data_IF_681442650678
#
_entry.id   IF_681442650678
#
_cell.length_a   1.000
_cell.length_b   1.000
_cell.length_c   1.000
_cell.angle_alpha   90.00
_cell.angle_beta   90.00
_cell.angle_gamma   90.00
#
_symmetry.space_group_name_H-M   'P 1'
#
loop_
_entity.id
_entity.type
_entity.pdbx_description
1 polymer ?
#
# COMPACT_ATOMS: atom_id res chain seq x y z
N UNK A 1 -7.50 45.52 -8.32
CA UNK A 1 -8.81 46.11 -8.43
C UNK A 1 -9.98 45.03 -9.22
N UNK A 2 -10.59 44.03 -9.00
CA UNK A 2 -11.46 42.80 -9.69
C UNK A 2 -12.78 43.43 -10.09
N UNK A 3 -12.88 43.80 -11.48
CA UNK A 3 -14.46 44.46 -11.91
C UNK A 3 -15.36 43.27 -11.46
N UNK A 4 -16.24 42.80 -10.56
CA UNK A 4 -17.43 41.93 -11.03
C UNK A 4 -18.51 42.15 -12.56
N UNK A 5 -18.08 41.03 -13.58
CA UNK A 5 -18.74 40.72 -14.56
C UNK A 5 -19.95 39.85 -13.91
N UNK A 6 -21.17 39.99 -13.92
CA UNK A 6 -22.01 39.50 -13.75
C UNK A 6 -22.62 38.23 -14.89
N UNK A 7 -22.45 36.71 -14.22
CA UNK A 7 -23.12 35.44 -15.31
C UNK A 7 -24.17 35.56 -14.64
N UNK A 8 -25.46 34.81 -15.29
CA UNK A 8 -26.32 34.25 -14.85
C UNK A 8 -26.46 32.97 -15.13
N UNK A 9 -26.28 32.02 -14.28
CA UNK A 9 -27.09 30.41 -14.31
C UNK A 9 -26.48 29.57 -12.95
N UNK A 10 -26.96 29.70 -12.39
CA UNK A 10 -26.23 29.07 -10.64
C UNK A 10 -26.23 27.72 -11.01
N UNK A 11 -25.45 26.83 -10.96
CA UNK A 11 -24.63 25.98 -10.22
C UNK A 11 -24.75 25.59 -8.87
N UNK A 12 -25.53 25.39 -8.19
CA UNK A 12 -25.27 25.71 -6.49
C UNK A 12 -24.02 24.43 -6.31
N UNK A 13 -22.89 24.75 -5.87
CA UNK A 13 -22.00 23.92 -5.26
C UNK A 13 -22.43 23.53 -3.80
N UNK A 14 -22.54 22.20 -4.39
CA UNK A 14 -22.94 21.69 -2.55
C UNK A 14 -21.58 20.95 -1.88
N UNK A 15 -21.69 21.04 -0.90
CA UNK A 15 -20.95 20.64 0.48
C UNK A 15 -21.31 18.56 0.62
N UNK A 16 -20.25 18.14 1.08
CA UNK A 16 -20.29 16.42 1.48
C UNK A 16 -21.55 16.32 2.16
N UNK A 17 -22.34 17.27 2.87
CA UNK A 17 -23.64 16.91 3.61
C UNK A 17 -25.04 17.12 2.44
N UNK A 18 -24.61 18.00 1.57
CA UNK A 18 -25.90 18.23 0.61
C UNK A 18 -26.13 19.61 0.84
N UNK A 19 -25.47 20.30 1.68
CA UNK A 19 -25.97 21.82 1.69
C UNK A 19 -25.43 22.61 0.76
N UNK A 20 -26.09 23.34 0.56
CA UNK A 20 -25.22 24.61 -0.82
C UNK A 20 -24.32 25.79 0.15
N UNK A 21 -23.23 25.71 -0.49
CA UNK A 21 -22.09 26.11 -0.37
C UNK A 21 -22.22 27.77 0.20
N UNK A 22 -22.00 28.27 1.31
CA UNK A 22 -21.92 29.90 1.50
C UNK A 22 -20.92 30.82 1.13
N UNK A 23 -21.25 31.65 1.29
CA UNK A 23 -19.97 32.75 0.65
C UNK A 23 -18.58 32.85 1.24
N UNK A 24 -17.40 32.46 0.91
CA UNK A 24 -16.17 31.94 1.23
C UNK A 24 -15.86 30.88 1.60
N UNK A 25 -16.87 29.71 1.61
CA UNK A 25 -16.98 28.19 2.08
C UNK A 25 -16.64 28.01 3.39
N UNK A 26 -17.18 29.24 4.23
CA UNK A 26 -17.51 29.16 5.68
C UNK A 26 -17.76 27.57 6.22
N UNK A 27 -18.90 26.95 5.55
CA UNK A 27 -19.19 25.37 6.24
C UNK A 27 -18.24 24.45 5.41
N UNK A 28 -16.96 24.70 4.60
CA UNK A 28 -15.94 23.51 4.69
C UNK A 28 -15.30 23.66 5.80
N UNK A 29 -14.84 22.28 5.92
CA UNK A 29 -13.85 21.80 6.84
C UNK A 29 -12.15 22.08 6.44
N UNK A 30 -11.36 23.03 7.11
CA UNK A 30 -10.27 23.30 6.64
C UNK A 30 -9.96 22.47 5.74
N UNK A 31 -9.91 20.77 5.80
CA UNK A 31 -9.31 20.00 4.24
C UNK A 31 -9.79 20.26 3.36
N UNK A 32 -11.72 20.39 3.48
CA UNK A 32 -12.11 20.63 2.27
C UNK A 32 -11.61 21.97 1.59
N UNK A 33 -11.56 22.99 2.22
CA UNK A 33 -11.08 24.25 1.91
C UNK A 33 -9.65 24.17 1.02
N UNK A 34 -8.78 23.16 1.41
CA UNK A 34 -7.21 23.06 1.23
C UNK A 34 -7.85 21.90 -0.04
N UNK A 35 -8.37 21.26 -0.30
CA UNK A 35 -8.67 20.52 -1.15
C UNK A 35 -9.13 21.49 -2.76
N UNK A 36 -9.85 22.33 -2.51
CA UNK A 36 -9.93 22.75 -3.19
C UNK A 36 -9.74 24.04 -3.72
N UNK A 37 -8.92 24.67 -2.57
CA UNK A 37 -7.33 25.36 -3.28
C UNK A 37 -6.37 24.76 -4.06
N UNK A 38 -5.80 23.67 -3.58
CA UNK A 38 -5.07 22.74 -4.59
C UNK A 38 -6.08 22.63 -6.08
N UNK A 39 -7.54 21.97 -5.95
CA UNK A 39 -7.90 22.39 -7.08
C UNK A 39 -7.47 23.58 -8.15
N UNK A 40 -7.84 25.01 -7.87
CA UNK A 40 -7.52 26.18 -8.28
C UNK A 40 -6.17 26.70 -8.51
N UNK A 41 -5.14 25.79 -7.67
CA UNK A 41 -3.53 25.62 -8.02
C UNK A 41 -3.37 24.89 -9.19
N UNK A 42 -3.93 23.73 -9.50
CA UNK A 42 -3.90 22.57 -10.20
C UNK A 42 -3.98 23.08 -11.71
N UNK A 43 -5.42 24.28 -11.78
CA UNK A 43 -6.26 24.71 -12.92
C UNK A 43 -5.27 25.71 -13.31
N UNK A 44 -4.52 26.34 -12.63
CA UNK A 44 -3.18 27.63 -12.91
C UNK A 44 -2.17 27.00 -13.93
N UNK A 45 -1.85 26.21 -13.92
CA UNK A 45 -0.66 25.10 -14.36
C UNK A 45 0.82 26.02 -14.19
N UNK A 46 0.93 26.51 -12.80
CA UNK A 46 2.00 27.18 -12.57
C UNK A 46 3.50 26.15 -12.59
N UNK A 47 4.64 26.62 -12.77
CA UNK A 47 5.52 25.86 -12.82
C UNK A 47 6.07 25.74 -11.68
N UNK A 48 6.24 26.05 -10.71
CA UNK A 48 6.59 26.36 -9.42
C UNK A 48 5.43 26.45 -8.20
N UNK A 49 5.67 25.20 -7.21
CA UNK A 49 4.16 25.42 -6.44
C UNK A 49 4.85 25.73 -4.57
N UNK A 50 4.05 26.44 -4.37
CA UNK A 50 4.88 26.65 -2.75
C UNK A 50 3.69 26.22 -2.17
N UNK A 51 3.60 25.37 -1.17
CA UNK A 51 2.83 25.11 -0.11
C UNK A 51 3.55 24.72 1.61
N UNK A 52 1.96 25.38 2.03
CA UNK A 52 2.66 25.50 3.78
C UNK A 52 1.46 23.89 4.10
N UNK A 53 2.18 23.37 4.59
CA UNK A 53 1.58 22.33 5.38
C UNK A 53 1.17 22.05 6.45
N UNK A 54 -0.29 22.84 6.49
CA UNK A 54 -1.46 23.13 7.70
C UNK A 54 -1.72 21.81 8.38
N UNK A 55 -1.16 21.90 10.11
CA UNK A 55 -1.42 20.94 10.71
C UNK A 55 -2.77 20.57 11.53
N UNK A 56 -3.71 20.65 11.40
CA UNK A 56 -5.12 20.82 11.15
C UNK A 56 -6.12 19.78 10.10
N UNK A 57 -5.48 18.62 10.12
CA UNK A 57 -6.47 18.31 8.92
C UNK A 57 -6.40 16.44 9.59
N UNK A 58 -7.72 16.09 8.93
CA UNK A 58 -7.89 14.35 9.18
C UNK A 58 -6.99 13.68 8.21
N UNK A 59 -6.44 12.49 8.61
CA UNK A 59 -5.50 11.80 8.30
C UNK A 59 -5.97 11.00 6.64
N UNK A 60 -6.89 10.90 6.70
CA UNK A 60 -8.10 10.36 5.40
C UNK A 60 -7.46 11.36 4.42
N UNK A 61 -7.78 13.07 4.53
CA UNK A 61 -7.60 14.05 3.45
C UNK A 61 -6.22 13.88 3.75
N UNK A 62 -5.78 13.89 4.00
CA UNK A 62 -3.96 14.41 3.90
C UNK A 62 -3.49 13.53 2.76
N UNK A 63 -3.90 11.65 3.16
CA UNK A 63 -3.75 10.93 2.09
C UNK A 63 -4.37 11.34 0.60
N UNK A 64 -5.33 11.74 0.35
CA UNK A 64 -5.81 11.86 -0.83
C UNK A 64 -5.29 13.70 -0.93
N UNK A 65 -4.99 14.57 -0.37
CA UNK A 65 -3.66 15.49 -0.44
C UNK A 65 -2.30 15.66 -1.44
N UNK A 66 -1.62 14.63 -0.54
CA UNK A 66 -0.75 14.12 -0.84
C UNK A 66 -0.50 12.90 -2.30
N UNK A 67 -1.92 12.30 -2.47
CA UNK A 67 -2.05 11.46 -3.85
C UNK A 67 -2.35 12.45 -4.81
N UNK A 68 -2.94 13.38 -4.86
CA UNK A 68 -3.54 14.57 -5.71
C UNK A 68 -2.13 15.02 -6.00
N UNK A 69 -1.17 15.70 -4.86
CA UNK A 69 -0.06 16.47 -5.50
C UNK A 69 0.87 15.43 -5.76
N UNK A 70 1.03 14.34 -5.87
CA UNK A 70 2.34 13.27 -6.65
C UNK A 70 1.80 12.90 -7.73
N UNK A 71 0.36 12.82 -8.55
CA UNK A 71 -0.04 12.79 -9.84
C UNK A 71 -0.29 13.79 -10.38
N UNK A 72 -0.83 15.13 -10.14
CA UNK A 72 -1.16 15.87 -10.91
C UNK A 72 0.02 16.97 -11.22
N UNK A 73 1.06 17.24 -10.11
CA UNK A 73 1.85 17.79 -9.91
C UNK A 73 3.59 17.09 -10.41
N UNK A 74 3.71 15.99 -11.35
CA UNK A 74 4.93 15.19 -11.50
C UNK A 74 5.95 15.82 -12.45
N UNK A 75 5.30 16.89 -12.78
CA UNK A 75 5.87 18.00 -14.06
C UNK A 75 6.37 19.34 -13.41
N UNK A 76 6.17 19.71 -11.87
CA UNK A 76 6.40 20.90 -11.54
C UNK A 76 7.18 20.64 -10.25
N UNK A 77 8.05 22.16 -10.18
CA UNK A 77 8.48 22.01 -8.90
C UNK A 77 7.83 22.67 -7.27
N UNK A 78 7.90 21.60 -6.48
CA UNK A 78 7.05 21.66 -5.55
C UNK A 78 8.08 22.35 -4.21
N UNK A 79 7.68 23.15 -3.52
CA UNK A 79 8.32 23.67 -2.32
C UNK A 79 7.41 23.71 -1.23
N UNK A 80 7.47 22.50 -0.23
CA UNK A 80 6.73 22.32 1.10
C UNK A 80 7.46 22.97 2.03
N UNK A 81 6.79 23.55 3.20
CA UNK A 81 7.11 23.84 4.37
C UNK A 81 6.89 22.67 4.96
N UNK A 82 7.44 21.89 5.69
CA UNK A 82 7.29 20.79 6.10
C UNK A 82 7.08 20.89 7.58
N UNK A 83 5.92 20.63 8.10
CA UNK A 83 5.64 20.50 9.52
C UNK A 83 5.77 19.09 10.07
N UNK A 84 5.64 17.85 9.27
CA UNK A 84 5.37 16.98 9.45
C UNK A 84 6.81 15.96 8.98
N UNK A 85 7.35 14.97 9.64
CA UNK A 85 8.14 14.62 9.43
C UNK A 85 7.74 13.59 8.20
N UNK A 86 7.16 13.16 7.67
CA UNK A 86 6.76 11.76 6.95
C UNK A 86 7.10 12.69 5.47
N UNK A 87 6.33 13.97 5.58
CA UNK A 87 6.46 15.19 4.28
C UNK A 87 7.91 15.22 4.14
N UNK A 88 8.93 15.60 4.94
CA UNK A 88 10.24 15.83 4.93
C UNK A 88 10.61 14.43 4.27
N UNK A 89 10.39 13.22 4.47
CA UNK A 89 11.40 11.82 4.66
C UNK A 89 10.84 11.86 3.02
N UNK A 90 9.97 11.98 2.32
CA UNK A 90 8.84 11.57 1.10
C UNK A 90 9.40 12.55 0.20
N UNK A 91 10.26 13.96 0.32
CA UNK A 91 10.72 14.73 -0.40
C UNK A 91 12.08 14.42 -1.49
N UNK A 92 12.22 14.74 -2.31
CA UNK A 92 13.26 14.49 -3.21
C UNK A 92 14.23 15.13 -2.59
N UNK A 93 14.32 16.09 -2.10
CA UNK A 93 15.23 17.01 -1.34
C UNK A 93 14.84 17.84 -0.28
N UNK A 94 15.87 17.72 0.96
CA UNK A 94 15.65 18.32 2.24
C UNK A 94 16.80 19.33 2.31
N UNK A 95 16.13 20.83 2.57
CA UNK A 95 16.54 21.62 3.44
C UNK A 95 16.16 22.24 4.25
N UNK A 96 17.17 21.89 5.36
CA UNK A 96 16.85 22.14 7.18
C UNK A 96 17.59 24.00 7.28
N UNK A 97 17.04 24.35 7.39
CA UNK A 97 17.10 25.91 8.16
C UNK A 97 17.67 25.87 9.14
N UNK A 98 18.38 26.61 10.23
CA UNK A 98 18.55 26.43 11.40
C UNK A 98 18.96 28.50 11.70
N UNK A 99 18.45 28.93 12.28
CA UNK A 99 18.95 30.29 12.80
C UNK A 99 19.00 31.03 11.60
N UNK A 100 18.13 30.71 10.46
CA UNK A 100 17.85 31.97 9.63
C UNK A 100 19.15 31.10 7.98
N UNK A 101 19.67 30.29 8.64
CA UNK A 101 21.23 29.56 7.68
C UNK A 101 20.97 28.12 7.34
N UNK A 102 21.17 27.88 6.07
CA UNK A 102 21.49 26.37 6.01
C UNK A 102 21.74 25.76 6.48
N UNK A 103 21.19 25.33 7.53
CA UNK A 103 22.22 23.68 8.26
C UNK A 103 22.43 22.54 7.49
N UNK A 104 21.68 21.84 6.45
CA UNK A 104 21.90 20.69 5.40
C UNK A 104 20.70 21.33 4.64
N UNK A 105 21.11 20.37 3.42
CA UNK A 105 20.76 20.25 2.15
C UNK A 105 21.43 18.76 1.87
N UNK A 106 20.14 18.02 1.56
CA UNK A 106 20.48 16.69 0.50
C UNK A 106 19.59 15.88 0.41
N UNK A 107 19.50 14.76 -0.28
CA UNK A 107 18.09 13.83 -0.07
C UNK A 107 18.13 13.37 1.31
N UNK A 108 16.99 12.87 1.85
CA UNK A 108 16.78 12.55 2.80
C UNK A 108 17.55 11.57 3.78
N UNK A 109 17.96 10.40 2.30
CA UNK A 109 18.65 8.83 2.09
C UNK A 109 19.59 9.18 2.75
N UNK A 110 20.79 10.14 2.66
CA UNK A 110 22.23 10.37 2.81
C UNK A 110 21.91 11.43 3.76
N UNK A 111 21.09 12.21 4.66
CA UNK A 111 21.00 13.16 5.33
C UNK A 111 20.87 12.02 6.85
N UNK A 112 19.88 10.89 6.51
CA UNK A 112 19.82 9.82 7.70
C UNK A 112 20.98 9.02 7.96
N UNK A 113 21.73 8.31 7.04
CA UNK A 113 23.10 7.84 7.03
C UNK A 113 24.45 8.21 7.67
N UNK A 114 24.02 9.94 7.95
CA UNK A 114 24.66 10.78 8.48
C UNK A 114 24.70 10.86 10.19
N UNK A 115 25.47 9.96 10.55
CA UNK A 115 25.22 10.13 12.11
C UNK A 115 25.37 11.49 12.97
N UNK A 116 26.20 12.12 12.81
CA UNK A 116 26.07 13.70 12.63
C UNK A 116 25.00 14.93 12.11
N UNK A 117 23.63 13.95 11.59
CA UNK A 117 23.08 14.69 10.87
C UNK A 117 22.16 15.33 11.83
N UNK A 118 21.50 16.68 12.15
CA UNK A 118 20.38 17.46 12.22
C UNK A 118 19.05 17.01 11.79
N UNK A 119 19.14 16.70 11.01
CA UNK A 119 17.66 15.71 10.20
C UNK A 119 17.58 14.48 11.00
N UNK A 120 18.91 13.73 10.81
CA UNK A 120 18.79 12.42 11.06
C UNK A 120 18.30 12.75 13.22
N UNK A 121 18.82 13.47 13.99
CA UNK A 121 18.57 13.98 15.03
C UNK A 121 17.05 14.17 15.26
N UNK A 122 16.69 15.32 14.57
CA UNK A 122 14.88 15.48 14.45
C UNK A 122 14.33 14.48 14.36
N UNK A 123 14.36 13.78 13.14
CA UNK A 123 13.50 12.53 13.14
C UNK A 123 13.72 11.07 14.21
N UNK A 124 15.08 11.04 15.18
CA UNK A 124 15.19 10.22 16.29
C UNK A 124 14.27 11.02 17.31
N UNK A 125 14.46 11.99 17.85
CA UNK A 125 13.96 13.02 18.54
C UNK A 125 12.55 12.75 18.77
N UNK A 126 12.11 12.83 17.31
CA UNK A 126 10.60 12.78 17.12
C UNK A 126 10.14 11.40 17.18
N UNK A 127 10.87 10.17 16.87
CA UNK A 127 10.83 8.71 17.13
C UNK A 127 10.85 8.04 18.95
N UNK A 128 11.30 8.77 19.32
CA UNK A 128 11.40 8.78 20.95
C UNK A 128 10.32 9.69 21.77
N UNK A 129 9.43 10.85 20.86
CA UNK A 129 8.59 11.42 21.91
C UNK A 129 7.19 10.52 21.48
N UNK A 130 7.50 10.05 20.29
CA UNK A 130 5.83 9.01 19.97
C UNK A 130 6.55 7.25 20.84
N UNK A 131 6.02 7.22 21.64
CA UNK A 131 6.16 5.72 22.25
C UNK A 131 5.00 4.66 20.75
N UNK A 132 5.54 4.72 19.75
CA UNK A 132 5.40 3.77 18.23
C UNK A 132 6.00 4.44 17.05
N UNK A 133 7.28 4.34 17.39
CA UNK A 133 8.32 4.31 15.75
C UNK A 133 9.46 3.90 16.31
N UNK A 134 10.19 3.84 14.61
CA UNK A 134 11.43 2.70 14.41
C UNK A 134 11.71 1.17 14.58
N UNK A 135 12.25 0.48 13.66
CA UNK A 135 13.65 1.29 12.95
C UNK A 135 13.96 1.47 11.62
N UNK A 136 14.57 2.22 10.70
CA UNK A 136 14.92 2.68 9.66
C UNK A 136 15.51 1.62 8.94
N UNK A 137 15.25 1.63 7.81
CA UNK A 137 15.98 0.63 6.61
C UNK A 137 16.04 2.26 5.68
N UNK A 138 17.34 1.95 5.29
CA UNK A 138 17.44 3.12 3.87
C UNK A 138 16.37 3.28 3.11
N UNK A 139 16.15 4.66 2.19
CA UNK A 139 15.57 4.78 1.46
C UNK A 139 16.66 4.57 0.05
N UNK A 140 15.99 3.18 -0.19
CA UNK A 140 16.18 2.82 -1.83
C UNK A 140 15.37 3.74 -2.64
N UNK A 141 16.13 4.73 -3.15
CA UNK A 141 15.92 5.70 -4.22
C UNK A 141 14.66 5.01 -5.15
N UNK A 142 13.25 5.97 -5.72
CA UNK A 142 12.66 5.65 -6.45
C UNK A 142 13.31 5.84 -7.96
N UNK A 143 14.50 4.65 -7.72
CA UNK A 143 14.68 4.33 -9.33
C UNK A 143 13.73 3.21 -9.57
N UNK A 144 12.73 3.66 -10.56
CA UNK A 144 11.91 2.79 -11.10
C UNK A 144 12.23 1.62 -10.82
N UNK A 145 11.76 0.76 -9.95
CA UNK A 145 12.18 -0.87 -9.89
C UNK A 145 11.04 -1.26 -11.24
N UNK A 146 12.01 -1.63 -12.16
CA UNK A 146 12.21 -2.85 -12.69
C UNK A 146 11.05 -3.77 -12.19
N UNK A 147 10.06 -4.09 -13.03
CA UNK A 147 9.66 -5.56 -13.32
C UNK A 147 10.55 -6.28 -12.68
N UNK A 148 10.48 -7.17 -11.24
CA UNK A 148 11.21 -7.53 -10.86
C UNK A 148 11.48 -9.15 -11.22
N UNK A 149 11.59 -10.10 -12.33
CA UNK A 149 10.95 -11.40 -12.68
C UNK A 149 11.04 -12.44 -11.74
N UNK A 150 10.21 -12.67 -10.72
CA UNK A 150 10.07 -13.58 -9.96
C UNK A 150 10.66 -14.78 -10.13
N UNK A 151 11.16 -15.11 -9.39
CA UNK A 151 12.16 -16.65 -9.52
C UNK A 151 11.21 -17.75 -8.85
N UNK A 152 11.61 -18.94 -9.03
CA UNK A 152 11.26 -19.83 -8.45
C UNK A 152 12.28 -20.32 -7.74
N UNK A 153 11.91 -20.79 -6.29
CA UNK A 153 12.82 -21.44 -4.98
C UNK A 153 13.47 -20.06 -4.72
N UNK A 154 13.02 -18.95 -4.63
CA UNK A 154 13.75 -17.92 -4.10
C UNK A 154 12.49 -17.43 -2.91
N UNK A 155 12.51 -16.85 -1.77
CA UNK A 155 12.14 -16.32 -0.95
C UNK A 155 11.64 -14.62 -1.27
N UNK A 156 10.34 -14.75 -1.07
CA UNK A 156 9.67 -13.19 -1.11
C UNK A 156 8.69 -13.11 0.29
N UNK A 157 8.79 -11.35 0.37
CA UNK A 157 7.35 -11.15 1.28
C UNK A 157 6.63 -10.49 0.08
N UNK A 158 5.49 -10.44 0.38
CA UNK A 158 4.10 -10.00 0.01
C UNK A 158 3.61 -8.90 0.87
N UNK A 159 4.17 -7.71 -0.23
CA UNK A 159 3.44 -6.47 0.95
C UNK A 159 2.42 -5.60 0.60
N UNK A 160 2.23 -5.18 0.74
CA UNK A 160 0.99 -3.92 0.41
C UNK A 160 1.53 -2.67 -0.30
N UNK A 161 0.72 -2.66 -1.42
CA UNK A 161 1.23 -1.02 -1.94
C UNK A 161 0.63 -0.01 -1.19
N UNK A 162 -0.38 -0.12 -0.39
CA UNK A 162 -1.09 0.84 0.34
C UNK A 162 -0.40 0.76 1.61
N UNK A 163 0.16 2.19 2.18
CA UNK A 163 0.94 2.11 3.47
C UNK A 163 -0.29 2.32 4.88
N UNK A 164 -0.01 2.29 5.97
CA UNK A 164 -0.25 2.74 6.84
C UNK A 164 -2.09 1.39 6.89
N UNK A 165 -2.27 0.84 6.42
CA UNK A 165 -3.27 -0.84 6.32
C UNK A 165 -2.69 -2.47 6.81
N UNK A 166 -1.37 -2.10 7.26
CA UNK A 166 -1.17 -3.01 7.82
C UNK A 166 0.17 -3.46 7.16
N UNK A 167 0.97 -4.74 7.86
CA UNK A 167 2.25 -5.04 7.32
C UNK A 167 1.64 -5.97 6.26
N UNK A 168 2.67 -7.33 6.26
CA UNK A 168 3.04 -7.94 4.79
C UNK A 168 2.25 -9.33 5.48
N UNK A 169 2.30 -10.43 4.15
CA UNK A 169 1.57 -11.63 4.50
C UNK A 169 2.37 -12.61 5.78
N UNK A 170 1.23 -12.79 6.59
CA UNK A 170 1.64 -13.94 7.98
C UNK A 170 0.72 -14.67 8.10
N UNK A 171 0.85 -16.02 8.67
CA UNK A 171 -0.19 -16.55 9.73
C UNK A 171 -1.00 -16.40 10.52
N UNK A 172 -1.97 -17.08 10.83
CA UNK A 172 -2.64 -16.90 12.13
C UNK A 172 -4.19 -17.65 12.37
N UNK A 173 -3.85 -18.10 13.36
CA UNK A 173 -5.13 -19.29 13.48
C UNK A 173 -6.55 -18.20 13.58
N UNK A 174 -7.25 -18.34 12.73
CA UNK A 174 -8.52 -17.43 12.95
C UNK A 174 -9.63 -17.79 12.89
N UNK A 175 -10.05 -19.09 13.05
CA UNK A 175 -11.23 -19.77 13.59
C UNK A 175 -11.14 -20.45 14.83
N UNK A 176 -12.04 -21.42 15.11
CA UNK A 176 -12.08 -21.79 17.01
C UNK A 176 -10.53 -22.48 17.00
N UNK A 177 -10.74 -23.39 15.74
CA UNK A 177 -9.73 -24.43 15.87
C UNK A 177 -7.95 -23.84 16.05
N UNK A 178 -7.26 -24.22 16.20
CA UNK A 178 -5.58 -23.74 16.54
C UNK A 178 -5.01 -23.61 15.07
N UNK A 179 -5.58 -24.99 14.20
CA UNK A 179 -4.88 -25.12 13.39
C UNK A 179 -6.08 -25.71 12.05
N UNK A 180 -5.98 -25.54 10.53
CA UNK A 180 -5.19 -24.87 9.97
C UNK A 180 -4.79 -23.48 10.03
N UNK A 181 -3.61 -22.73 10.06
CA UNK A 181 -3.63 -21.36 9.61
C UNK A 181 -4.07 -20.96 8.92
N UNK A 182 -4.73 -19.70 8.83
CA UNK A 182 -5.47 -18.52 7.87
C UNK A 182 -4.23 -17.75 7.33
N UNK A 183 -3.96 -17.54 6.01
CA UNK A 183 -3.34 -16.67 5.45
C UNK A 183 -4.03 -14.83 5.79
N UNK A 184 -3.24 -14.47 6.82
CA UNK A 184 -3.41 -13.19 7.45
C UNK A 184 -2.21 -11.92 6.62
N UNK A 185 -2.83 -10.43 6.73
CA UNK A 185 -2.47 -9.12 6.81
C UNK A 185 -1.62 -8.93 7.94
N UNK A 186 -0.51 -9.18 8.29
CA UNK A 186 0.15 -8.37 9.37
C UNK A 186 -0.52 -7.13 10.07
N UNK A 187 -0.69 -7.09 11.26
CA UNK A 187 -1.33 -5.71 12.06
C UNK A 187 -0.75 -4.78 11.43
N UNK A 188 1.04 -4.26 12.23
CA UNK A 188 1.86 -3.87 11.94
C UNK A 188 2.08 -3.33 10.54
N UNK A 189 2.68 -1.94 10.16
CA UNK A 189 3.09 -2.11 8.74
C UNK A 189 4.50 -2.68 8.67
N UNK A 190 5.23 -2.28 9.96
CA UNK A 190 6.75 -3.22 9.82
C UNK A 190 6.89 -3.82 9.35
N UNK A 191 5.97 -5.02 10.47
CA UNK A 191 6.17 -6.31 9.79
C UNK A 191 6.12 -6.55 8.11
N UNK A 192 7.04 -7.40 7.99
CA UNK A 192 7.48 -7.78 6.58
C UNK A 192 6.43 -9.11 6.62
N UNK A 193 5.42 -9.54 7.60
CA UNK A 193 5.38 -10.99 7.42
C UNK A 193 6.37 -12.22 7.40
N UNK A 194 5.70 -13.27 7.09
CA UNK A 194 6.61 -14.68 6.90
C UNK A 194 6.95 -14.80 5.52
N UNK A 195 8.60 -15.39 5.03
CA UNK A 195 8.34 -15.20 3.60
C UNK A 195 7.82 -16.27 3.28
N UNK A 196 7.73 -16.23 1.33
CA UNK A 196 6.97 -17.47 0.76
C UNK A 196 8.27 -17.98 -0.62
N UNK A 197 7.50 -19.01 -1.27
CA UNK A 197 8.39 -19.08 -2.67
C UNK A 197 6.76 -19.74 -3.46
N UNK A 198 6.96 -19.53 -4.36
CA UNK A 198 6.26 -19.28 -5.95
C UNK A 198 6.55 -20.75 -6.55
N UNK A 199 5.46 -21.47 -6.96
CA UNK A 199 6.02 -22.90 -7.47
C UNK A 199 4.99 -23.07 -8.54
N UNK A 200 5.01 -22.69 -9.85
CA UNK A 200 4.76 -22.43 -11.02
C UNK A 200 4.36 -24.17 -11.48
N UNK A 201 2.62 -23.94 -11.67
CA UNK A 201 2.19 -25.49 -12.22
C UNK A 201 2.87 -26.50 -13.09
N UNK A 202 4.26 -25.68 -14.33
CA UNK A 202 5.11 -26.10 -14.73
C UNK A 202 6.73 -26.00 -14.17
N UNK A 203 7.13 -26.43 -13.32
CA UNK A 203 8.35 -26.59 -12.46
C UNK A 203 9.48 -26.40 -13.44
N UNK A 204 9.40 -26.33 -15.15
CA UNK A 204 10.73 -26.27 -15.82
C UNK A 204 10.76 -25.01 -15.90
N UNK A 205 10.43 -23.97 -15.69
CA UNK A 205 9.97 -22.53 -15.83
C UNK A 205 10.57 -21.87 -14.50
N UNK A 206 11.91 -22.11 -14.71
CA UNK A 206 12.39 -21.01 -13.55
C UNK A 206 11.99 -19.62 -13.56
N UNK A 207 11.23 -19.05 -14.36
CA UNK A 207 10.61 -17.99 -14.00
C UNK A 207 9.05 -17.87 -13.99
N UNK A 208 8.61 -16.92 -12.80
CA UNK A 208 7.24 -17.17 -12.16
C UNK A 208 6.49 -15.60 -13.49
N UNK A 209 5.78 -16.41 -13.70
CA UNK A 209 4.96 -15.76 -15.34
C UNK A 209 3.79 -15.00 -14.25
N UNK A 210 2.94 -13.89 -14.93
CA UNK A 210 1.65 -13.43 -14.55
C UNK A 210 1.13 -13.88 -15.36
N UNK A 211 -0.42 -14.35 -14.58
CA UNK A 211 -1.43 -15.30 -15.31
C UNK A 211 -0.89 -16.74 -15.51
N UNK A 212 -0.18 -16.99 -14.90
CA UNK A 212 0.13 -18.69 -15.14
C UNK A 212 -0.26 -19.23 -13.32
N UNK A 213 -0.81 -20.67 -13.06
CA UNK A 213 -0.86 -20.76 -12.54
C UNK A 213 -0.12 -21.54 -11.18
N UNK A 214 0.34 -21.35 -9.94
CA UNK A 214 0.90 -21.63 -8.91
C UNK A 214 0.48 -21.86 -7.45
N UNK A 215 1.53 -22.97 -6.66
CA UNK A 215 1.16 -22.77 -5.68
C UNK A 215 2.19 -22.09 -4.65
N UNK A 216 1.60 -21.67 -3.61
CA UNK A 216 2.24 -20.54 -3.06
C UNK A 216 2.29 -21.03 -1.49
N UNK A 217 3.52 -20.93 -0.96
CA UNK A 217 4.13 -21.62 0.32
C UNK A 217 4.71 -20.58 1.29
N UNK A 218 4.80 -20.76 2.60
CA UNK A 218 5.27 -19.96 3.56
C UNK A 218 6.31 -21.16 4.10
N UNK A 219 7.84 -20.57 3.91
CA UNK A 219 8.99 -20.84 4.40
C UNK A 219 9.02 -21.07 5.55
N UNK A 220 8.62 -20.29 6.31
CA UNK A 220 9.01 -20.08 8.13
C UNK A 220 7.88 -21.69 8.32
N UNK A 221 8.96 -21.87 9.39
CA UNK A 221 7.98 -23.41 10.56
C UNK A 221 7.03 -22.97 11.17
N UNK A 222 5.66 -23.54 11.51
CA UNK A 222 4.70 -23.63 12.27
C UNK A 222 4.08 -24.52 13.29
N UNK A 223 3.43 -24.27 14.31
CA UNK A 223 2.81 -25.03 15.34
C UNK A 223 2.11 -25.88 14.43
N UNK A 224 1.47 -26.55 13.25
CA UNK A 224 0.37 -26.92 12.89
C UNK A 224 1.35 -28.23 11.86
N UNK A 225 0.40 -29.13 11.94
CA UNK A 225 1.39 -30.38 11.20
C UNK A 225 0.75 -30.42 9.63
N UNK A 226 0.11 -29.41 9.36
CA UNK A 226 -0.25 -29.54 7.74
C UNK A 226 0.46 -28.08 7.29
N UNK A 227 0.43 -28.73 5.72
CA UNK A 227 1.21 -27.85 4.72
C UNK A 227 1.02 -26.29 4.87
N UNK A 228 2.01 -25.62 4.98
CA UNK A 228 2.45 -24.23 4.68
C UNK A 228 1.87 -23.70 3.06
N UNK A 229 1.25 -24.71 2.56
CA UNK A 229 0.69 -24.62 1.15
C UNK A 229 -0.31 -24.02 1.31
N UNK A 230 -0.92 -22.49 0.25
CA UNK A 230 -2.11 -22.35 0.29
C UNK A 230 -3.58 -22.95 -0.35
N UNK A 231 -4.55 -22.91 0.24
CA UNK A 231 -5.50 -23.33 -0.48
C UNK A 231 -6.54 -22.94 -0.11
N UNK A 232 -7.65 -22.44 -1.11
CA UNK A 232 -8.72 -22.10 -0.64
C UNK A 232 -9.79 -22.81 0.09
N UNK A 233 -10.30 -22.31 0.94
CA UNK A 233 -11.60 -22.93 1.42
C UNK A 233 -12.94 -22.01 1.76
N UNK A 234 -13.79 -22.95 2.44
CA UNK A 234 -15.14 -22.28 2.64
C UNK A 234 -15.06 -22.36 4.44
N UNK A 235 -15.44 -21.07 5.03
CA UNK A 235 -15.60 -20.94 6.28
C UNK A 235 -16.89 -19.85 6.49
N UNK A 236 -17.80 -20.39 7.23
CA UNK A 236 -18.59 -19.78 7.55
C UNK A 236 -19.00 -19.16 5.89
N UNK A 237 -19.62 -19.60 5.39
CA UNK A 237 -19.92 -19.35 3.66
C UNK A 237 -19.18 -18.09 3.15
N UNK A 238 -17.94 -17.67 3.46
CA UNK A 238 -17.18 -17.00 3.06
C UNK A 238 -15.55 -17.98 2.57
N UNK A 239 -15.69 -17.50 1.34
CA UNK A 239 -13.91 -17.98 0.53
C UNK A 239 -13.31 -17.34 1.61
N UNK A 240 -11.91 -18.33 2.10
CA UNK A 240 -10.99 -17.59 2.98
C UNK A 240 -9.89 -18.40 2.26
N UNK A 241 -8.24 -17.94 2.23
CA UNK A 241 -7.34 -18.19 1.92
C UNK A 241 -6.64 -18.95 3.40
N UNK A 242 -6.50 -20.31 3.15
CA UNK A 242 -6.00 -20.52 4.35
C UNK A 242 -4.58 -21.81 4.37
N UNK A 243 -3.75 -22.32 4.86
CA UNK A 243 -2.75 -23.41 4.81
C UNK A 243 -3.37 -24.89 4.76
N UNK A 244 -2.47 -25.53 4.34
CA UNK A 244 -2.91 -27.22 4.60
C UNK A 244 -2.90 -27.98 2.56
N UNK A 245 -2.87 -26.90 2.03
CA UNK A 245 -2.46 -27.61 0.59
C UNK A 245 -2.14 -28.34 0.08
N UNK A 246 -1.94 -28.91 -1.02
CA UNK A 246 -0.96 -30.20 -1.55
C UNK A 246 -0.37 -29.32 -2.76
N UNK A 247 1.57 -29.16 -2.73
CA UNK A 247 2.21 -29.04 -3.82
C UNK A 247 2.18 -29.74 -5.14
N UNK A 248 1.89 -29.29 -6.08
CA UNK A 248 1.72 -30.13 -7.39
C UNK A 248 0.10 -30.90 -7.61
N UNK A 249 0.72 -31.62 -8.23
CA UNK A 249 -0.75 -32.73 -8.81
C UNK A 249 -1.72 -31.75 -9.62
N UNK A 250 -1.24 -31.21 -10.58
CA UNK A 250 -2.65 -29.99 -11.17
C UNK A 250 -3.55 -31.16 -11.29
N UNK A 251 -5.07 -30.27 -10.94
CA UNK A 251 -6.03 -31.37 -11.72
C UNK A 251 -6.83 -31.07 -10.53
N UNK A 252 -8.45 -31.51 -10.61
CA UNK A 252 -9.47 -31.82 -9.95
C UNK A 252 -8.93 -31.51 -8.33
N UNK A 253 -8.44 -32.60 -8.14
CA UNK A 253 -8.45 -33.19 -6.64
C UNK A 253 -7.17 -32.22 -5.99
N UNK A 254 -6.80 -30.71 -6.48
CA UNK A 254 -5.93 -29.87 -5.70
C UNK A 254 -6.22 -28.27 -6.76
N UNK A 255 -7.31 -28.23 -6.94
CA UNK A 255 -7.75 -27.25 -7.72
C UNK A 255 -8.00 -25.87 -6.99
N UNK A 256 -8.43 -26.36 -5.84
CA UNK A 256 -8.68 -24.95 -4.44
C UNK A 256 -6.57 -24.81 -4.13
N UNK A 257 -5.81 -25.52 -4.54
CA UNK A 257 -4.24 -24.99 -4.57
C UNK A 257 -3.60 -24.00 -5.32
N UNK A 258 -4.42 -23.70 -6.45
CA UNK A 258 -3.59 -22.94 -7.23
C UNK A 258 -4.04 -21.40 -7.33
N UNK A 259 -2.93 -20.53 -7.72
CA UNK A 259 -3.49 -19.13 -7.40
C UNK A 259 -2.47 -18.39 -8.72
N UNK A 260 -3.08 -17.11 -9.32
CA UNK A 260 -2.09 -16.27 -10.03
C UNK A 260 -1.92 -15.17 -9.71
N UNK A 261 -0.88 -14.76 -10.19
CA UNK A 261 -0.05 -13.35 -9.90
C UNK A 261 -0.73 -12.34 -11.52
N UNK A 262 -1.72 -11.42 -11.29
CA UNK A 262 -1.99 -10.24 -11.96
C UNK A 262 -1.37 -9.25 -12.28
N UNK A 263 -0.86 -8.23 -13.50
CA UNK A 263 -1.04 -7.18 -13.00
C UNK A 263 -2.16 -6.38 -12.85
N UNK A 264 -1.28 -5.14 -11.56
CA UNK A 264 -3.13 -4.18 -11.00
C UNK A 264 -2.66 -3.28 -11.44
N UNK A 265 -2.76 -2.25 -12.16
CA UNK A 265 -1.75 -0.67 -12.63
C UNK A 265 -0.47 -0.67 -12.61
N UNK A 266 0.18 -0.59 -11.71
CA UNK A 266 1.88 -0.45 -11.73
C UNK A 266 2.29 -1.37 -11.15
N UNK A 267 1.49 -2.07 -10.47
CA UNK A 267 2.06 -3.25 -9.40
C UNK A 267 0.91 -4.65 -9.40
N UNK A 268 0.87 -5.67 -8.56
CA UNK A 268 0.54 -6.65 -8.92
C UNK A 268 -0.91 -6.76 -7.70
N UNK A 269 -1.86 -7.86 -8.29
CA UNK A 269 -3.10 -8.45 -6.90
C UNK A 269 -2.30 -9.94 -7.37
N UNK A 270 -3.54 -10.91 -6.11
CA UNK A 270 -3.69 -12.14 -6.13
C UNK A 270 -5.07 -12.25 -6.83
N UNK A 271 -5.03 -13.59 -7.21
CA UNK A 271 -5.81 -14.14 -8.11
C UNK A 271 -6.68 -15.08 -8.06
N UNK A 272 -7.52 -16.14 -7.14
CA UNK A 272 -7.95 -17.53 -7.66
C UNK A 272 -8.43 -17.83 -8.79
N UNK A 273 -8.56 -17.82 -9.64
CA UNK A 273 -9.25 -18.57 -11.09
C UNK A 273 -8.18 -19.51 -11.70
N UNK A 274 -7.95 -20.94 -11.36
CA UNK A 274 -6.97 -21.64 -11.72
C UNK A 274 -7.22 -22.73 -12.58
N UNK A 275 -6.58 -22.78 -13.45
CA UNK A 275 -6.71 -23.12 -15.07
C UNK A 275 -6.10 -24.86 -15.48
N UNK A 276 -5.94 -25.14 -14.40
CA UNK A 276 -5.72 -26.72 -14.09
C UNK A 276 -6.30 -27.71 -14.32
N UNK A 277 -7.68 -27.44 -14.70
CA UNK A 277 -8.66 -28.32 -14.73
C UNK A 277 -9.53 -27.66 -15.68
N UNK A 278 -9.71 -28.02 -17.22
CA UNK A 278 -10.49 -27.65 -18.16
C UNK A 278 -12.06 -28.02 -18.13
N UNK A 279 -12.17 -28.81 -17.31
CA UNK A 279 -13.75 -29.23 -17.08
C UNK A 279 -14.67 -29.02 -16.07
N UNK A 280 -13.72 -28.12 -14.67
CA UNK A 280 -14.44 -27.99 -13.97
C UNK A 280 -14.60 -26.83 -13.80
N UNK A 281 -15.61 -26.32 -13.15
CA UNK A 281 -15.91 -25.06 -12.87
C UNK A 281 -15.78 -24.81 -11.47
N UNK A 282 -15.00 -23.37 -12.06
CA UNK A 282 -13.98 -22.59 -10.27
C UNK A 282 -14.71 -21.26 -10.41
N UNK A 283 -14.43 -20.34 -9.34
CA UNK A 283 -14.96 -19.32 -9.62
C UNK A 283 -13.49 -18.48 -9.64
N UNK A 284 -14.10 -17.54 -10.20
CA UNK A 284 -12.76 -16.74 -10.68
C UNK A 284 -12.90 -15.15 -10.01
N UNK A 285 -12.27 -15.01 -8.96
CA UNK A 285 -12.01 -13.57 -8.06
C UNK A 285 -10.87 -13.66 -7.45
N UNK A 286 -10.90 -11.82 -7.86
CA UNK A 286 -9.78 -11.09 -6.55
C UNK A 286 -9.78 -11.97 -5.45
N UNK A 287 -7.80 -11.99 -4.65
CA UNK A 287 -8.14 -12.12 -3.37
C UNK A 287 -7.68 -10.55 -2.96
N UNK A 288 -8.42 -10.44 -1.95
CA UNK A 288 -8.93 -9.09 -0.89
C UNK A 288 -8.44 -9.38 0.68
N UNK A 289 -8.49 -8.04 1.33
CA UNK A 289 -8.40 -8.21 2.65
C UNK A 289 -10.10 -7.94 3.07
N UNK A 290 -10.16 -9.34 4.41
CA UNK A 290 -11.78 -9.05 4.86
C UNK A 290 -10.97 -8.60 6.58
N UNK A 291 -11.60 -7.93 7.07
CA UNK A 291 -11.48 -7.36 8.90
C UNK A 291 -12.56 -8.09 9.81
N UNK A 292 -11.91 -9.63 10.16
CA UNK A 292 -13.01 -9.88 10.96
C UNK A 292 -12.27 -10.57 12.35
N UNK A 293 -12.85 -9.68 13.03
CA UNK A 293 -12.48 -9.94 15.07
C UNK A 293 -11.25 -9.55 15.27
N UNK A 294 -10.79 -8.37 14.74
CA UNK A 294 -9.83 -7.68 14.27
C UNK A 294 -8.53 -8.04 13.58
N UNK A 295 -8.71 -9.17 13.02
CA UNK A 295 -7.54 -9.94 12.05
C UNK A 295 -7.93 -9.53 10.36
N UNK A 296 -6.76 -9.28 9.94
CA UNK A 296 -7.23 -9.02 8.28
C UNK A 296 -7.09 -10.41 7.46
N UNK A 297 -8.08 -10.99 7.15
CA UNK A 297 -8.16 -12.61 6.26
C UNK A 297 -8.37 -12.22 4.78
N UNK A 298 -7.22 -13.08 4.05
CA UNK A 298 -7.71 -13.02 3.00
C UNK A 298 -8.47 -13.75 2.72
N UNK A 299 -9.47 -13.17 1.65
CA UNK A 299 -10.70 -13.61 1.23
C UNK A 299 -11.15 -13.46 -0.47
N UNK A 300 -11.95 -14.50 -0.98
CA UNK A 300 -12.38 -13.84 -2.08
C UNK A 300 -12.73 -12.18 -2.33
N UNK A 301 -12.70 -11.67 -2.74
CA UNK A 301 -13.16 -10.28 -2.88
C UNK A 301 -13.66 -9.41 -4.24
N UNK A 302 -14.24 -8.49 -4.54
CA UNK A 302 -14.32 -7.66 -5.46
C UNK A 302 -13.39 -6.40 -5.38
N UNK A 303 -12.65 -6.12 -4.03
CA UNK A 303 -11.66 -5.31 -4.31
C UNK A 303 -10.67 -5.90 -4.42
N UNK A 304 -9.48 -5.77 -5.14
CA UNK A 304 -8.11 -6.66 -5.14
C UNK A 304 -7.23 -6.11 -4.06
N UNK A 305 -6.78 -6.88 -3.26
CA UNK A 305 -5.23 -6.68 -2.48
C UNK A 305 -3.98 -6.05 -3.01
N UNK A 306 -3.94 -5.10 -3.36
CA UNK A 306 -2.82 -4.44 -4.15
C UNK A 306 -1.60 -4.98 -3.62
N UNK A 307 -0.46 -5.61 -4.26
CA UNK A 307 0.98 -6.23 -3.54
C UNK A 307 1.92 -5.79 -4.44
N UNK A 308 3.05 -5.83 -3.54
CA UNK A 308 4.67 -6.02 -4.19
C UNK A 308 5.02 -6.87 -3.74
N UNK A 309 5.97 -7.76 -4.84
CA UNK A 309 6.89 -8.48 -3.85
C UNK A 309 8.56 -8.05 -3.11
N UNK A 310 8.79 -8.26 -2.42
CA UNK A 310 10.08 -7.84 -1.98
C UNK A 310 10.92 -9.45 -1.71
N UNK A 311 12.19 -9.00 -2.07
CA UNK A 311 12.92 -10.48 -1.89
C UNK A 311 13.06 -10.53 -0.36
N UNK A 312 13.04 -11.51 -0.30
CA UNK A 312 13.71 -11.70 1.34
C UNK A 312 14.77 -11.78 1.91
#
# INVERSE_FOLDING_TARGET
>A
MLKKTKQPHGKETINKNGHAVVENGENWSVGQRQLFCLGRVLLKKSKILVLDEATSVDSATDGVLHHIISQECKDRTIVTIAHRIHTAIDSDLVLLLSKGRVAEYDKPTRLLERRVSFFSKLIKEYTVRSHSFNSFASPQCRARHHWKNLRTGVDYYILPVVRGRGGGLTLASTRNETCPLDVVQAQHEVDNGIPLVFAPVNTKKGVIRVSTDHNIKFSGATICVQSTVWRLDSYNGQYVVTTGGVEGNPGRETIDNWFKIEKYEDDYKLVFCPTVCNYCKVICKDVGILIQNGRRQLTLSDVPFKVMFKKA
#
